data_IF_092325791817
#
_entry.id   IF_092325791817
#
_cell.length_a   1.000
_cell.length_b   1.000
_cell.length_c   1.000
_cell.angle_alpha   90.00
_cell.angle_beta   90.00
_cell.angle_gamma   90.00
#
_symmetry.space_group_name_H-M   'P 1'
#
loop_
_entity.id
_entity.type
_entity.pdbx_description
1 polymer ?
#
# COMPACT_ATOMS: atom_id res chain seq x y z
N UNK A 1 -1.64 -4.05 -26.70
CA UNK A 1 -0.95 -4.98 -25.63
C UNK A 1 -1.50 -6.00 -24.93
N UNK A 2 -1.20 -7.16 -25.07
CA UNK A 2 -2.49 -8.41 -24.57
C UNK A 2 -1.75 -8.84 -23.36
N UNK A 3 -1.44 -8.52 -21.95
CA UNK A 3 -0.94 -8.20 -20.86
C UNK A 3 -1.43 -10.08 -20.43
N UNK A 4 -0.94 -10.95 -19.94
CA UNK A 4 -1.74 -12.11 -19.44
C UNK A 4 -2.08 -11.55 -17.78
N UNK A 5 -3.00 -12.13 -17.64
CA UNK A 5 -4.13 -11.46 -16.40
C UNK A 5 -3.05 -11.83 -15.10
N UNK A 6 -2.27 -12.68 -14.98
CA UNK A 6 -1.57 -13.48 -13.94
C UNK A 6 -0.05 -12.25 -13.66
N UNK A 7 -0.17 -11.23 -14.25
CA UNK A 7 1.20 -10.02 -14.28
C UNK A 7 0.15 -9.08 -13.82
N UNK A 8 -0.64 -8.74 -14.16
CA UNK A 8 -1.55 -7.53 -14.19
C UNK A 8 -1.20 -6.58 -12.71
N UNK A 9 -1.74 -7.93 -12.01
CA UNK A 9 -1.59 -7.13 -10.37
C UNK A 9 -0.16 -6.62 -9.74
N UNK A 10 0.63 -7.44 -10.62
CA UNK A 10 2.28 -7.30 -9.90
C UNK A 10 2.63 -5.92 -10.75
N UNK A 11 2.01 -5.75 -12.20
CA UNK A 11 2.69 -4.46 -12.30
C UNK A 11 1.79 -3.52 -12.61
N UNK A 12 0.75 -3.44 -11.91
CA UNK A 12 -0.10 -2.50 -11.10
C UNK A 12 0.31 -2.32 -9.69
N UNK A 13 0.44 -3.33 -9.16
CA UNK A 13 1.55 -2.51 -7.81
C UNK A 13 2.68 -1.95 -8.29
N UNK A 14 3.40 -2.62 -8.57
CA UNK A 14 4.69 -1.44 -9.40
C UNK A 14 4.78 -0.48 -9.98
N UNK A 15 3.54 -0.15 -11.05
CA UNK A 15 3.62 1.11 -11.51
C UNK A 15 2.81 2.25 -10.69
N UNK A 16 2.09 1.62 -9.87
CA UNK A 16 1.43 2.60 -8.44
C UNK A 16 2.57 2.65 -7.45
N UNK A 17 3.84 1.96 -6.87
CA UNK A 17 4.36 2.22 -6.01
C UNK A 17 5.49 3.40 -6.70
N UNK A 18 6.32 3.29 -8.13
CA UNK A 18 6.35 3.94 -8.50
C UNK A 18 6.40 5.42 -9.04
N UNK A 19 4.92 5.45 -9.37
CA UNK A 19 3.93 6.81 -9.69
C UNK A 19 3.97 7.54 -7.72
N UNK A 20 3.81 7.39 -7.05
CA UNK A 20 3.52 7.43 -5.90
C UNK A 20 5.05 7.85 -5.35
N UNK A 21 5.74 6.98 -5.08
CA UNK A 21 7.22 7.61 -5.06
C UNK A 21 8.39 8.49 -5.82
N UNK A 22 7.85 8.89 -7.02
CA UNK A 22 8.12 10.00 -7.42
C UNK A 22 7.18 10.90 -7.25
N UNK A 23 6.31 10.98 -6.94
CA UNK A 23 5.78 12.31 -6.95
C UNK A 23 5.50 12.53 -5.43
N UNK A 24 6.19 11.84 -4.01
CA UNK A 24 5.93 11.78 -3.05
C UNK A 24 7.18 12.98 -2.98
N UNK A 25 8.85 12.07 -3.28
CA UNK A 25 10.02 12.33 -3.32
C UNK A 25 10.18 13.54 -3.94
N UNK A 26 9.86 13.69 -4.95
CA UNK A 26 9.46 15.10 -5.86
C UNK A 26 8.82 16.59 -4.71
N UNK A 27 7.78 16.08 -4.60
CA UNK A 27 7.51 17.48 -3.40
C UNK A 27 8.17 17.47 -2.50
N UNK A 28 8.41 16.53 -1.44
CA UNK A 28 9.40 16.45 -0.57
C UNK A 28 10.69 17.51 -0.38
N UNK A 29 11.73 17.07 -1.39
CA UNK A 29 12.91 17.78 -1.74
C UNK A 29 12.43 18.91 -2.63
N UNK A 30 11.32 19.11 -3.22
CA UNK A 30 11.00 20.51 -3.52
C UNK A 30 10.63 21.51 -2.50
N UNK A 31 9.76 20.92 -1.36
CA UNK A 31 9.60 22.03 -0.35
C UNK A 31 10.73 22.28 0.97
N UNK A 32 11.62 20.99 1.21
CA UNK A 32 12.48 21.21 1.44
C UNK A 32 13.95 21.35 1.41
N UNK A 33 14.06 22.01 0.18
CA UNK A 33 15.58 22.23 -0.16
C UNK A 33 15.57 22.51 -1.54
N UNK A 34 14.66 23.24 -1.81
CA UNK A 34 14.19 23.95 -3.06
C UNK A 34 15.26 23.40 -4.37
N UNK A 35 15.28 24.64 -5.14
CA UNK A 35 15.93 24.49 -6.93
C UNK A 35 17.00 24.60 -7.19
N UNK A 36 18.16 24.08 -5.81
CA UNK A 36 19.46 24.47 -5.89
C UNK A 36 20.44 23.73 -6.40
N UNK A 37 21.46 23.95 -6.87
CA UNK A 37 22.25 23.04 -7.74
C UNK A 37 22.52 21.28 -7.09
N UNK A 38 22.30 21.02 -6.20
CA UNK A 38 22.20 20.20 -5.28
C UNK A 38 20.44 19.31 -5.83
N UNK A 39 19.96 20.17 -5.63
CA UNK A 39 18.05 19.63 -6.28
C UNK A 39 18.14 18.05 -6.18
N UNK A 40 19.07 17.99 -7.58
CA UNK A 40 18.72 16.56 -8.92
C UNK A 40 19.75 15.74 -7.58
N UNK A 41 20.16 16.12 -7.31
CA UNK A 41 21.51 14.93 -6.37
C UNK A 41 20.65 14.40 -5.06
N UNK A 42 19.73 15.14 -3.98
CA UNK A 42 19.15 14.70 -2.84
C UNK A 42 17.92 14.35 -3.24
N UNK A 43 17.15 14.34 -4.45
CA UNK A 43 15.97 13.94 -4.98
C UNK A 43 16.38 12.57 -5.85
N UNK A 44 17.36 12.26 -6.55
CA UNK A 44 17.60 10.96 -6.67
C UNK A 44 17.87 10.09 -5.58
N UNK A 45 18.41 10.13 -4.61
CA UNK A 45 18.31 9.58 -3.62
C UNK A 45 17.28 9.50 -2.54
N UNK A 46 16.94 10.69 -2.42
CA UNK A 46 15.17 10.39 -1.71
C UNK A 46 14.47 9.23 -2.38
N UNK A 47 13.98 9.59 -3.88
CA UNK A 47 13.63 8.69 -4.57
C UNK A 47 13.71 7.44 -4.30
N UNK A 48 15.27 7.06 -4.81
CA UNK A 48 15.86 5.49 -4.86
C UNK A 48 14.84 5.12 -3.46
N UNK A 49 14.98 5.87 -2.26
CA UNK A 49 15.02 5.51 -0.97
C UNK A 49 13.27 5.27 -0.97
N UNK A 50 12.41 6.59 -1.32
CA UNK A 50 10.99 6.41 -1.23
C UNK A 50 10.40 5.13 -2.40
N UNK A 51 11.36 4.52 -3.12
CA UNK A 51 10.78 3.72 -4.41
C UNK A 51 10.76 2.52 -3.39
N UNK A 52 12.25 2.05 -2.77
CA UNK A 52 12.75 0.28 -2.38
C UNK A 52 11.29 0.80 -1.20
N UNK A 53 11.10 1.53 -0.23
CA UNK A 53 10.33 1.46 0.84
C UNK A 53 8.60 1.40 0.05
N UNK A 54 8.14 2.22 -1.12
CA UNK A 54 6.65 2.10 -1.60
C UNK A 54 6.80 0.48 -2.04
N UNK A 55 7.92 0.04 -2.64
CA UNK A 55 7.46 -1.49 -3.11
C UNK A 55 7.84 -2.78 -2.44
N UNK A 56 8.53 -2.54 -1.20
CA UNK A 56 8.41 -3.73 0.09
C UNK A 56 7.57 -3.60 0.96
N UNK A 57 7.11 -2.46 1.14
CA UNK A 57 6.02 -2.35 2.52
C UNK A 57 4.65 -2.92 2.23
N UNK A 58 4.32 -2.78 1.23
CA UNK A 58 2.55 -3.30 0.65
C UNK A 58 3.01 -4.55 1.12
N UNK A 59 4.04 -5.50 0.34
CA UNK A 59 4.71 -6.98 0.32
C UNK A 59 4.72 -7.20 1.65
N UNK A 60 5.83 -6.60 2.51
CA UNK A 60 5.57 -7.07 3.83
C UNK A 60 4.44 -7.20 4.74
N UNK A 61 3.60 -6.08 4.89
CA UNK A 61 1.60 -5.72 5.10
C UNK A 61 1.25 -7.02 4.78
N UNK A 62 1.49 -7.27 3.32
CA UNK A 62 0.44 -8.57 2.77
C UNK A 62 1.29 -9.79 3.73
N UNK A 63 2.03 -10.08 3.71
CA UNK A 63 2.52 -11.31 4.11
C UNK A 63 2.21 -11.52 6.10
N UNK A 64 2.40 -10.38 6.62
CA UNK A 64 1.88 -10.21 7.77
C UNK A 64 0.35 -10.13 8.06
N UNK A 65 -0.83 -9.39 7.17
CA UNK A 65 -2.09 -9.77 6.94
C UNK A 65 -2.17 -10.93 6.83
N UNK A 66 -1.83 -11.97 5.89
CA UNK A 66 -1.85 -13.30 6.01
C UNK A 66 -1.88 -14.20 6.94
N UNK A 67 -1.37 -13.50 8.03
CA UNK A 67 -0.95 -14.48 9.29
C UNK A 67 -2.37 -14.19 10.06
N UNK A 68 -2.80 -13.26 9.71
CA UNK A 68 -4.33 -12.79 10.94
C UNK A 68 -5.45 -13.58 9.97
N UNK A 69 -6.03 -14.40 10.60
CA UNK A 69 -7.01 -15.48 10.36
C UNK A 69 -8.24 -13.96 10.68
N UNK A 70 -8.79 -13.43 9.89
CA UNK A 70 -9.60 -12.58 9.98
C UNK A 70 -11.03 -13.56 10.59
N UNK A 71 -11.09 -14.14 11.95
CA UNK A 71 -12.40 -15.01 11.86
C UNK A 71 -13.50 -14.14 11.91
N UNK A 72 -14.21 -13.66 10.41
CA UNK A 72 -15.35 -13.03 10.38
C UNK A 72 -16.68 -13.89 11.56
N UNK A 73 -17.11 -13.97 12.24
CA UNK A 73 -18.53 -14.15 13.29
C UNK A 73 -19.66 -14.34 11.90
N UNK A 74 -20.12 -15.31 11.87
CA UNK A 74 -21.07 -15.30 10.90
C UNK A 74 -22.35 -14.56 11.49
N UNK A 75 -22.99 -13.74 10.94
CA UNK A 75 -23.54 -12.54 10.92
C UNK A 75 -25.00 -13.36 11.82
N UNK A 76 -25.52 -14.39 11.12
CA UNK A 76 -25.95 -15.72 11.23
C UNK A 76 -26.01 -15.78 12.87
N UNK A 77 -25.44 -16.08 13.73
CA UNK A 77 -24.83 -16.38 15.11
C UNK A 77 -25.70 -14.87 15.92
N UNK A 78 -25.20 -13.96 15.22
CA UNK A 78 -25.95 -12.91 16.17
C UNK A 78 -26.89 -12.89 16.13
N UNK A 79 -27.75 -12.82 15.17
CA UNK A 79 -28.93 -12.64 14.80
C UNK A 79 -29.68 -13.72 15.34
N UNK A 80 -29.12 -14.85 15.86
CA UNK A 80 -30.62 -15.98 16.48
C UNK A 80 -30.10 -15.71 17.34
N UNK A 81 -29.09 -15.35 18.42
CA UNK A 81 -28.50 -14.80 20.28
C UNK A 81 -29.42 -13.77 19.88
N UNK A 82 -29.79 -12.80 19.11
CA UNK A 82 -30.77 -11.72 20.05
C UNK A 82 -32.14 -12.04 19.58
N UNK A 83 -32.54 -12.89 18.96
CA UNK A 83 -33.75 -13.48 18.50
C UNK A 83 -34.34 -14.39 20.23
N UNK A 84 -33.18 -14.88 20.54
CA UNK A 84 -33.31 -16.13 21.52
C UNK A 84 -33.93 -14.73 23.02
N UNK A 85 -32.75 -13.91 22.60
CA UNK A 85 -32.85 -13.06 24.04
C UNK A 85 -33.62 -11.87 23.83
N UNK A 86 -34.52 -11.92 23.21
CA UNK A 86 -35.77 -11.34 23.18
C UNK A 86 -37.12 -11.84 23.27
N UNK A 87 -37.14 -13.44 23.14
CA UNK A 87 -38.22 -14.42 23.67
C UNK A 87 -37.99 -14.55 24.94
N UNK A 88 -36.90 -14.54 26.01
CA UNK A 88 -36.88 -14.81 27.32
C UNK A 88 -37.41 -13.35 28.29
#
# INVERSE_FOLDING_TARGET
MSINVKYRNIIFAFLMALSMSFFVSFVLVSINFGYGNTFLHIWLEAFICAFFGAYFFPRVIQKIMRKINFVEKPLIENDFLEREQTKR
#
